data_IF_881781257562
#
_entry.id   IF_881781257562
#
_cell.length_a   1.000
_cell.length_b   1.000
_cell.length_c   1.000
_cell.angle_alpha   90.00
_cell.angle_beta   90.00
_cell.angle_gamma   90.00
#
_symmetry.space_group_name_H-M   'P 1'
#
loop_
_entity.id
_entity.type
_entity.pdbx_description
1 polymer ?
#
# COMPACT_ATOMS: atom_id res chain seq x y z
N UNK A 1 19.84 3.19 2.14
CA UNK A 1 19.14 1.86 2.48
C UNK A 1 17.95 1.94 0.88
N UNK A 2 17.66 0.80 0.85
CA UNK A 2 16.85 0.24 -0.56
C UNK A 2 15.57 0.05 -0.40
N UNK A 3 14.45 1.08 -0.28
CA UNK A 3 13.16 0.77 -0.09
C UNK A 3 12.26 0.23 -1.51
N UNK A 4 11.60 -0.89 -1.39
CA UNK A 4 11.06 -2.05 -2.51
C UNK A 4 9.21 -1.57 -2.06
N UNK A 5 8.63 -1.25 -2.46
CA UNK A 5 7.41 -1.33 -1.99
C UNK A 5 6.20 -2.01 -3.23
N UNK A 6 5.63 -2.68 -2.64
CA UNK A 6 4.26 -3.52 -3.17
C UNK A 6 2.83 -3.43 -2.70
N UNK A 7 2.27 -3.14 -3.44
CA UNK A 7 0.45 -3.41 -3.15
C UNK A 7 0.58 -4.74 -3.32
N UNK A 8 -0.85 -5.05 -2.34
CA UNK A 8 -1.11 -6.41 -2.57
C UNK A 8 -2.29 -6.73 -3.51
N UNK A 9 -1.79 -8.37 -3.76
CA UNK A 9 -2.63 -8.75 -5.02
C UNK A 9 -3.76 -8.45 -5.09
N UNK A 10 -4.87 -9.03 -6.19
CA UNK A 10 -6.11 -8.42 -5.76
C UNK A 10 -7.16 -9.19 -5.44
N UNK A 11 -8.12 -8.66 -5.13
CA UNK A 11 -8.94 -9.60 -4.15
C UNK A 11 -10.22 -8.94 -4.96
N UNK A 12 -11.18 -10.06 -4.57
CA UNK A 12 -12.70 -10.08 -5.26
C UNK A 12 -13.41 -8.49 -4.32
N UNK A 13 -12.98 -7.84 -3.86
CA UNK A 13 -13.24 -6.69 -3.60
C UNK A 13 -12.43 -5.88 -4.40
N UNK A 14 -11.34 -5.58 -5.01
CA UNK A 14 -11.05 -4.64 -5.61
C UNK A 14 -11.96 -4.82 -7.12
N UNK A 15 -12.21 -6.30 -7.36
CA UNK A 15 -13.13 -6.89 -9.02
C UNK A 15 -14.11 -5.76 -8.99
N UNK A 16 -15.05 -5.83 -7.38
CA UNK A 16 -16.12 -5.60 -7.49
C UNK A 16 -16.04 -3.68 -7.49
N UNK A 17 -15.13 -3.11 -7.21
CA UNK A 17 -15.13 -1.49 -6.61
C UNK A 17 -15.36 -0.88 -5.68
N UNK A 18 -15.44 -1.91 -5.10
CA UNK A 18 -15.66 -1.80 -3.56
C UNK A 18 -14.54 -1.24 -2.73
N UNK A 19 -15.55 -0.03 -1.61
CA UNK A 19 -14.62 0.13 -0.63
C UNK A 19 -14.24 -0.66 0.41
N UNK A 20 -13.31 -0.68 0.43
CA UNK A 20 -12.80 -1.56 2.20
C UNK A 20 -11.20 -1.48 2.58
N UNK A 21 -10.99 -1.03 3.67
CA UNK A 21 -9.91 -0.84 4.13
C UNK A 21 -9.31 -2.11 5.23
N UNK A 22 -10.09 -2.11 6.03
CA UNK A 22 -9.60 -2.79 7.56
C UNK A 22 -10.69 -4.46 7.33
N UNK A 23 -11.59 -4.17 6.47
CA UNK A 23 -12.46 -5.89 5.96
C UNK A 23 -11.45 -6.35 5.26
N UNK A 24 -11.01 -7.77 5.83
CA UNK A 24 -9.71 -8.66 6.06
C UNK A 24 -10.25 -9.48 5.03
N UNK A 25 -10.52 -9.25 3.47
CA UNK A 25 -10.43 -9.82 2.53
C UNK A 25 -9.14 -10.72 1.92
N UNK A 26 -8.74 -11.78 1.34
CA UNK A 26 -8.16 -12.29 0.61
C UNK A 26 -7.51 -12.24 -0.68
N UNK A 27 -6.69 -12.54 -1.22
CA UNK A 27 -6.49 -12.21 -2.56
C UNK A 27 -7.14 -13.39 -3.62
N UNK A 28 -7.16 -12.64 -4.64
CA UNK A 28 -8.11 -13.73 -5.38
C UNK A 28 -7.39 -14.82 -6.69
N UNK A 29 -7.55 -15.69 -7.13
CA UNK A 29 -6.74 -15.86 -8.20
C UNK A 29 -5.86 -15.40 -8.85
N UNK A 30 -6.07 -14.07 -9.43
CA UNK A 30 -5.38 -13.52 -10.03
C UNK A 30 -4.47 -12.24 -9.68
N UNK A 31 -5.06 -12.41 -7.88
CA UNK A 31 -3.57 -11.79 -6.72
C UNK A 31 -2.62 -12.57 -6.51
N UNK A 32 -3.14 -14.05 -6.76
CA UNK A 32 -2.03 -14.95 -6.85
C UNK A 32 -1.24 -14.82 -7.45
N UNK A 33 -1.71 -14.68 -9.11
CA UNK A 33 -0.80 -14.94 -10.22
C UNK A 33 0.21 -13.61 -9.40
N UNK A 34 -0.55 -12.44 -9.67
CA UNK A 34 0.53 -11.44 -9.46
C UNK A 34 1.64 -11.25 -8.16
N UNK A 35 0.77 -11.88 -7.29
CA UNK A 35 2.33 -11.93 -6.13
C UNK A 35 3.30 -13.10 -6.60
N UNK A 36 2.95 -14.27 -7.28
CA UNK A 36 3.80 -15.18 -7.82
C UNK A 36 4.57 -14.72 -8.81
N UNK A 37 4.58 -13.89 -9.95
CA UNK A 37 5.32 -12.67 -10.61
C UNK A 37 6.28 -11.95 -9.94
N UNK A 38 5.61 -11.22 -9.15
CA UNK A 38 6.05 -10.60 -8.25
C UNK A 38 7.27 -11.24 -7.30
N UNK A 39 7.23 -12.47 -6.73
CA UNK A 39 8.24 -13.39 -6.38
C UNK A 39 8.93 -13.87 -7.43
N UNK A 40 8.88 -14.28 -8.26
CA UNK A 40 10.18 -14.19 -9.42
C UNK A 40 11.04 -13.03 -10.16
N UNK A 41 10.18 -11.81 -10.04
CA UNK A 41 11.09 -10.42 -10.09
C UNK A 41 12.01 -10.12 -8.75
N UNK A 42 11.41 -10.67 -7.74
CA UNK A 42 12.34 -10.55 -6.73
C UNK A 42 13.34 -11.37 -6.32
N UNK A 43 13.43 -12.48 -6.96
CA UNK A 43 14.64 -14.13 -7.00
C UNK A 43 15.76 -13.46 -6.85
N UNK A 44 16.13 -12.35 -7.83
CA UNK A 44 17.28 -12.63 -8.19
C UNK A 44 17.79 -11.04 -6.98
N UNK A 45 16.59 -10.49 -6.67
CA UNK A 45 17.18 -9.22 -5.63
C UNK A 45 17.05 -9.60 -4.38
N UNK A 46 18.06 -8.85 -3.76
CA UNK A 46 18.77 -9.11 -2.13
C UNK A 46 18.03 -8.16 -1.33
N UNK A 47 17.02 -8.56 -0.61
CA UNK A 47 16.12 -8.45 0.38
C UNK A 47 16.82 -9.11 1.81
N UNK A 48 16.90 -8.08 2.36
CA UNK A 48 17.55 -8.35 3.73
C UNK A 48 16.48 -8.08 4.62
N UNK A 49 15.14 -7.44 4.91
CA UNK A 49 14.20 -7.48 5.82
C UNK A 49 12.83 -7.61 4.89
N UNK A 50 11.63 -8.25 5.31
CA UNK A 50 10.22 -7.87 4.90
C UNK A 50 9.46 -7.43 5.91
N UNK A 51 8.69 -6.39 5.41
CA UNK A 51 7.59 -6.24 6.38
C UNK A 51 6.00 -6.19 5.34
N UNK A 52 5.03 -6.44 6.46
CA UNK A 52 3.65 -6.26 5.89
C UNK A 52 2.67 -5.50 6.78
N UNK A 53 1.90 -5.39 6.21
CA UNK A 53 0.61 -5.14 6.82
C UNK A 53 0.35 -6.39 7.43
N UNK A 54 -0.17 -6.27 8.29
CA UNK A 54 -1.28 -7.62 8.58
C UNK A 54 -3.09 -8.12 8.49
N UNK A 55 -3.31 -7.65 7.62
CA UNK A 55 -4.25 -7.71 6.94
C UNK A 55 -3.97 -9.06 5.92
N UNK A 56 -5.02 -9.77 5.80
CA UNK A 56 -4.89 -10.74 4.85
C UNK A 56 -4.19 -10.93 3.51
N UNK A 57 -4.62 -10.04 2.69
CA UNK A 57 -4.41 -9.63 1.48
C UNK A 57 -2.88 -9.37 1.65
N UNK A 58 -2.37 -8.47 2.26
CA UNK A 58 -1.43 -7.78 2.29
C UNK A 58 -0.20 -9.05 3.01
N UNK A 59 -0.39 -9.49 3.86
CA UNK A 59 0.19 -10.68 4.75
C UNK A 59 0.08 -12.10 3.51
N UNK A 60 -0.69 -12.27 2.48
CA UNK A 60 -0.70 -13.49 1.85
C UNK A 60 -0.22 -13.23 0.64
N UNK A 61 0.29 -12.02 0.27
CA UNK A 61 1.17 -11.22 -1.18
C UNK A 61 2.45 -11.58 -0.47
N UNK A 62 2.99 -10.90 0.97
CA UNK A 62 4.24 -10.94 1.41
C UNK A 62 4.51 -12.49 1.32
N UNK A 63 4.00 -13.48 1.80
CA UNK A 63 4.50 -14.93 2.15
C UNK A 63 4.68 -15.49 0.99
N UNK A 64 3.37 -15.35 -0.37
CA UNK A 64 4.25 -15.97 -1.73
C UNK A 64 5.66 -15.34 -1.98
N UNK A 65 5.83 -13.78 -2.01
CA UNK A 65 6.70 -13.03 -2.57
C UNK A 65 8.08 -13.36 -1.66
N UNK A 66 8.15 -13.57 -0.38
CA UNK A 66 9.19 -13.97 0.78
C UNK A 66 9.73 -15.04 0.52
N UNK A 67 8.98 -16.14 -0.08
CA UNK A 67 9.61 -17.60 -0.24
C UNK A 67 10.33 -18.31 0.82
N UNK A 68 9.51 -18.26 2.11
CA UNK A 68 9.99 -18.82 3.21
C UNK A 68 10.85 -18.37 3.89
N UNK A 69 11.21 -16.47 3.71
CA UNK A 69 11.81 -15.53 3.92
C UNK A 69 10.85 -15.31 5.58
N UNK A 70 11.43 -14.84 6.51
CA UNK A 70 10.77 -14.00 7.58
C UNK A 70 9.66 -12.71 7.24
N UNK A 71 9.20 -12.44 7.59
CA UNK A 71 8.51 -11.55 7.59
C UNK A 71 7.75 -10.89 9.05
N UNK A 72 8.27 -9.63 9.61
CA UNK A 72 7.60 -8.95 10.18
C UNK A 72 5.79 -7.98 9.68
N UNK A 73 5.11 -8.29 10.62
CA UNK A 73 3.85 -7.98 10.86
C UNK A 73 3.73 -6.35 11.22
N UNK A 74 3.16 -5.41 10.91
CA UNK A 74 3.10 -4.59 11.28
C UNK A 74 1.75 -3.42 10.97
N UNK A 75 0.47 -3.57 11.76
CA UNK A 75 -0.54 -3.08 11.46
C UNK A 75 -0.53 -1.69 11.28
N UNK A 76 0.34 -0.43 11.61
CA UNK A 76 0.83 1.09 11.62
C UNK A 76 0.70 1.05 10.04
N UNK A 77 0.97 0.32 9.23
CA UNK A 77 0.89 0.05 7.71
C UNK A 77 0.09 -0.67 7.16
N UNK A 78 -1.31 -0.70 7.59
CA UNK A 78 -2.65 -1.15 7.41
C UNK A 78 -3.58 -0.10 6.57
N UNK A 79 -4.32 -0.02 5.60
CA UNK A 79 -4.95 1.01 4.47
C UNK A 79 -6.08 1.71 5.97
N UNK A 80 -6.22 2.82 5.05
CA UNK A 80 -7.37 3.70 5.49
C UNK A 80 -8.55 2.86 6.34
N UNK A 81 -8.94 2.95 7.14
CA UNK A 81 -10.16 2.61 8.10
C UNK A 81 -11.36 3.43 7.35
N UNK A 82 -12.03 2.41 6.27
CA UNK A 82 -13.63 3.16 5.65
C UNK A 82 -15.29 3.26 6.56
N UNK A 83 -15.05 2.70 7.76
CA UNK A 83 -15.89 2.78 8.99
C UNK A 83 -17.18 2.05 8.22
N UNK A 84 -18.38 2.58 8.56
CA UNK A 84 -20.01 2.59 7.77
C UNK A 84 -19.38 1.57 6.35
N UNK A 85 -18.66 2.40 5.49
CA UNK A 85 -18.37 2.18 3.86
C UNK A 85 -17.42 1.01 3.75
N UNK A 86 -17.17 0.32 5.00
CA UNK A 86 -16.33 -1.23 4.28
C UNK A 86 -17.64 -1.94 3.71
N UNK A 87 -17.01 -2.84 2.93
CA UNK A 87 -17.37 -3.95 2.06
C UNK A 87 -18.45 -3.13 1.18
N UNK A 88 -18.94 -1.63 0.72
CA UNK A 88 -20.13 -1.16 -0.22
C UNK A 88 -18.92 -1.11 -1.21
N UNK A 89 -20.12 -0.89 -2.33
CA UNK A 89 -19.50 -0.09 -3.73
C UNK A 89 -20.19 0.96 -3.83
N UNK A 90 -19.69 1.98 -4.68
CA UNK A 90 -20.58 3.23 -4.86
C UNK A 90 -21.71 3.11 -5.04
N UNK A 91 -22.72 1.99 -6.04
CA UNK A 91 -24.58 2.15 -6.12
C UNK A 91 -24.76 2.12 -4.38
N UNK A 92 -24.26 1.22 -3.43
CA UNK A 92 -24.91 0.47 -2.01
C UNK A 92 -24.97 1.69 -1.50
N UNK A 93 -23.87 3.15 -1.64
CA UNK A 93 -23.69 4.16 -0.74
C UNK A 93 -25.41 5.13 -0.53
N UNK A 94 -25.62 5.19 0.53
CA UNK A 94 -26.29 6.45 0.67
C UNK A 94 -26.19 8.13 -0.07
N UNK A 95 -27.11 8.69 -0.36
CA UNK A 95 -27.10 10.15 -0.84
C UNK A 95 -26.14 10.64 0.48
N UNK A 96 -26.49 11.06 0.98
CA UNK A 96 -25.41 11.33 2.46
C UNK A 96 -24.07 10.64 2.36
N UNK A 97 -23.68 9.67 2.45
CA UNK A 97 -22.48 9.06 1.85
C UNK A 97 -21.84 9.64 0.49
N UNK A 98 -22.76 9.46 -0.39
CA UNK A 98 -21.84 10.24 -1.96
C UNK A 98 -21.61 11.51 -1.98
N UNK A 99 -22.70 12.59 -0.80
CA UNK A 99 -21.95 13.62 -0.14
C UNK A 99 -21.14 13.63 0.01
N UNK A 100 -20.65 13.36 1.35
CA UNK A 100 -19.19 13.00 1.78
C UNK A 100 -18.13 12.47 0.94
N UNK A 101 -18.49 11.61 0.76
CA UNK A 101 -17.29 10.83 -0.86
C UNK A 101 -17.22 12.12 -1.73
N UNK A 102 -17.35 12.81 -2.64
CA UNK A 102 -17.22 13.87 -2.92
C UNK A 102 -16.69 15.52 -2.31
N UNK A 103 -17.16 15.25 -1.08
CA UNK A 103 -15.68 16.21 0.27
C UNK A 103 -14.33 15.35 0.20
N UNK A 104 -14.65 14.01 -0.48
CA UNK A 104 -13.64 13.34 0.31
C UNK A 104 -12.42 13.34 -1.07
N UNK A 105 -13.35 13.85 -2.51
CA UNK A 105 -12.26 14.15 -3.50
C UNK A 105 -11.74 15.61 -3.42
N UNK A 106 -11.77 16.62 -2.78
CA UNK A 106 -11.61 17.91 -2.71
C UNK A 106 -10.94 18.08 -1.83
N UNK A 107 -11.21 17.69 -0.19
CA UNK A 107 -11.07 18.37 0.91
C UNK A 107 -10.43 16.98 1.80
N UNK A 108 -9.70 15.60 1.26
CA UNK A 108 -9.47 14.77 2.39
C UNK A 108 -8.68 14.61 3.55
N UNK A 109 -7.98 15.83 3.71
CA UNK A 109 -7.33 16.38 5.03
C UNK A 109 -7.86 16.54 5.96
N UNK A 110 -9.28 16.84 6.02
CA UNK A 110 -10.33 17.29 6.82
C UNK A 110 -10.96 16.10 7.41
N UNK A 111 -11.12 15.34 6.12
CA UNK A 111 -12.12 14.71 6.49
C UNK A 111 -11.79 12.99 7.28
N UNK A 112 -13.08 12.97 8.35
CA UNK A 112 -12.80 11.81 9.16
C UNK A 112 -14.29 10.73 8.09
N UNK A 113 -13.72 9.59 8.00
CA UNK A 113 -14.41 8.47 7.58
C UNK A 113 -15.95 8.04 8.46
N UNK A 114 -17.17 8.14 7.87
CA UNK A 114 -17.67 7.93 9.08
C UNK A 114 -18.01 6.75 9.93
N UNK A 115 -18.29 6.57 11.40
CA UNK A 115 -17.12 5.58 11.83
C UNK A 115 -16.05 4.48 11.98
N UNK A 116 -15.06 5.39 11.11
CA UNK A 116 -14.08 5.36 10.27
C UNK A 116 -12.28 6.18 11.14
N UNK A 117 -11.82 6.16 10.39
CA UNK A 117 -10.31 6.68 10.74
C UNK A 117 -10.16 8.09 9.81
N UNK A 118 -9.87 9.31 10.98
CA UNK A 118 -9.37 10.20 10.01
C UNK A 118 -8.50 10.27 8.67
N UNK A 119 -8.72 11.47 8.13
CA UNK A 119 -7.11 10.50 7.07
C UNK A 119 -5.72 11.32 7.49
N UNK A 120 -5.89 12.49 8.66
CA UNK A 120 -4.43 12.77 8.90
C UNK A 120 -3.98 11.63 10.23
N UNK A 121 -4.99 11.14 11.01
CA UNK A 121 -4.46 9.52 11.83
C UNK A 121 -4.14 8.76 11.41
N UNK A 122 -4.44 8.28 10.01
CA UNK A 122 -4.05 7.55 9.16
C UNK A 122 -2.89 8.01 8.34
N UNK A 123 -2.47 9.00 7.92
CA UNK A 123 -1.26 9.22 6.93
C UNK A 123 -0.50 9.13 8.55
N UNK A 124 -0.46 10.07 9.69
CA UNK A 124 0.87 9.74 10.57
C UNK A 124 1.12 9.04 11.17
N UNK A 125 -0.20 7.79 11.22
CA UNK A 125 0.44 6.07 11.64
C UNK A 125 1.19 5.67 10.54
N UNK A 126 0.66 5.88 9.45
CA UNK A 126 1.80 4.99 8.20
C UNK A 126 2.65 5.65 7.89
N UNK A 127 3.27 7.06 8.39
CA UNK A 127 4.45 7.57 8.19
C UNK A 127 5.04 7.26 9.35
N UNK A 128 4.62 7.37 10.15
CA UNK A 128 5.49 7.01 11.77
C UNK A 128 6.20 5.53 11.17
N UNK A 129 5.15 4.77 11.30
CA UNK A 129 5.50 2.93 10.85
C UNK A 129 7.10 2.94 9.89
N UNK A 130 6.24 4.16 8.73
CA UNK A 130 7.87 4.17 7.73
C UNK A 130 9.15 4.57 8.12
N UNK A 131 9.27 5.75 9.39
CA UNK A 131 10.20 5.98 9.89
C UNK A 131 10.65 5.08 10.75
N UNK A 132 10.08 4.22 11.13
CA UNK A 132 10.77 2.72 12.31
C UNK A 132 10.94 1.87 11.19
N UNK A 133 10.30 1.69 10.07
CA UNK A 133 11.34 0.89 9.51
C UNK A 133 12.83 1.54 8.42
N UNK A 134 12.75 2.62 8.16
CA UNK A 134 14.23 3.34 7.93
C UNK A 134 15.00 3.46 9.16
N UNK A 135 14.42 4.00 10.23
CA UNK A 135 15.68 3.83 11.43
C UNK A 135 15.77 2.74 11.94
N UNK A 136 15.47 1.45 11.56
CA UNK A 136 16.16 0.03 12.36
C UNK A 136 16.65 -0.74 11.34
N UNK A 137 16.00 -0.26 9.52
CA UNK A 137 17.22 -0.59 8.66
C UNK A 137 18.39 0.22 7.97
N UNK A 138 18.64 0.76 8.66
CA UNK A 138 20.34 1.63 8.10
C UNK A 138 20.64 1.37 7.21
N UNK A 139 20.87 1.08 5.68
CA UNK A 139 21.95 0.44 5.00
C UNK A 139 21.58 -0.63 4.35
N UNK A 140 20.30 -1.49 4.57
CA UNK A 140 20.11 -2.64 3.99
C UNK A 140 19.13 -2.25 3.25
N UNK A 141 18.37 -3.60 1.83
CA UNK A 141 17.34 -3.90 1.51
C UNK A 141 16.45 -4.10 1.98
N UNK A 142 14.83 -3.07 2.15
CA UNK A 142 13.85 -3.76 2.48
C UNK A 142 12.56 -3.93 1.74
N UNK A 143 11.93 -4.95 1.44
CA UNK A 143 10.66 -5.26 1.01
C UNK A 143 9.35 -4.79 2.28
N UNK A 144 8.77 -3.65 1.61
CA UNK A 144 7.28 -3.40 2.37
C UNK A 144 6.06 -3.51 1.65
N UNK A 145 5.26 -4.39 2.14
CA UNK A 145 4.10 -5.04 1.04
C UNK A 145 2.84 -4.47 1.95
N UNK A 146 1.96 -3.69 1.53
CA UNK A 146 1.29 -2.95 2.13
C UNK A 146 -0.27 -2.91 1.18
N UNK A 147 -0.65 -1.38 0.88
CA UNK A 147 -2.33 -0.88 0.40
C UNK A 147 -1.87 0.21 -0.41
N UNK A 148 -2.93 0.50 -0.99
CA UNK A 148 -2.72 1.86 -2.27
C UNK A 148 -2.27 3.07 -1.50
N UNK A 149 -3.56 3.24 -0.45
CA UNK A 149 -3.75 4.62 0.62
C UNK A 149 -2.53 4.68 0.95
N UNK A 150 -2.02 3.54 2.31
CA UNK A 150 -0.68 3.58 2.50
C UNK A 150 0.28 3.31 2.09
N UNK A 151 0.79 2.78 0.71
CA UNK A 151 1.83 3.37 0.07
C UNK A 151 1.59 4.92 -0.37
N UNK A 152 0.93 5.25 -0.68
CA UNK A 152 1.02 6.89 -1.66
C UNK A 152 1.49 7.73 -0.19
N UNK A 153 0.40 7.28 1.37
CA UNK A 153 0.82 8.32 1.87
C UNK A 153 2.43 8.02 2.39
N UNK A 154 3.27 6.88 2.43
CA UNK A 154 4.77 6.72 2.45
C UNK A 154 5.75 7.63 1.28
N UNK A 155 4.94 6.94 -0.03
CA UNK A 155 5.75 7.98 -0.83
C UNK A 155 5.42 9.99 -0.70
N UNK A 156 4.65 10.13 -0.30
CA UNK A 156 4.04 12.03 0.06
C UNK A 156 5.20 11.85 1.03
N UNK A 157 5.31 11.27 2.07
CA UNK A 157 6.17 11.14 2.93
C UNK A 157 8.19 11.34 2.82
N UNK A 158 8.29 10.29 1.92
CA UNK A 158 9.68 10.08 1.33
C UNK A 158 9.86 11.64 0.66
N UNK A 159 8.88 11.65 -0.45
CA UNK A 159 9.25 13.05 -1.11
C UNK A 159 8.90 14.48 -0.85
N UNK A 160 8.68 14.88 0.91
CA UNK A 160 8.50 16.07 1.24
C UNK A 160 6.93 16.82 0.61
N UNK A 161 6.11 15.61 -0.32
CA UNK A 161 5.01 16.22 -0.76
C UNK A 161 3.64 16.24 0.09
N UNK A 162 3.95 15.56 1.48
CA UNK A 162 2.93 15.66 2.77
C UNK A 162 1.55 15.00 2.12
N UNK A 163 1.01 15.41 3.07
CA UNK A 163 -0.92 14.81 3.21
C UNK A 163 -1.84 15.31 1.70
N UNK A 164 -0.75 16.53 1.15
CA UNK A 164 -1.51 17.15 0.20
C UNK A 164 -1.44 16.37 -1.08
N UNK A 165 -0.16 15.88 -1.46
CA UNK A 165 0.32 14.80 -2.54
C UNK A 165 -0.18 13.52 -2.84
N UNK A 166 -0.93 13.41 -1.72
CA UNK A 166 -2.04 11.95 -1.91
C UNK A 166 -2.23 11.08 -2.63
N UNK A 167 -3.03 12.18 -3.46
CA UNK A 167 -3.38 11.67 -5.02
C UNK A 167 -2.23 11.30 -6.18
N UNK A 168 -1.20 11.91 -5.79
CA UNK A 168 -0.16 11.92 -6.94
C UNK A 168 0.13 10.44 -7.01
N UNK A 169 0.44 9.92 -6.25
CA UNK A 169 1.05 8.19 -6.00
C UNK A 169 -0.22 7.84 -6.55
N UNK A 170 -0.07 6.21 -7.04
CA UNK A 170 -0.94 5.34 -7.18
C UNK A 170 -0.51 4.09 -7.11
N UNK A 171 -0.04 3.03 -6.49
CA UNK A 171 0.48 1.59 -6.41
C UNK A 171 -0.32 0.98 -7.16
N UNK A 172 -0.34 0.21 -8.42
CA UNK A 172 -0.69 -0.70 -9.10
C UNK A 172 -0.49 -2.29 -8.62
N UNK A 173 -1.16 -2.88 -8.31
CA UNK A 173 -1.18 -4.78 -8.15
C UNK A 173 -0.38 -5.22 -9.61
N UNK A 174 0.15 -6.31 -8.80
CA UNK A 174 1.54 -7.43 -9.88
C UNK A 174 2.59 -6.05 -9.81
N UNK A 175 2.84 -4.66 -9.66
CA UNK A 175 4.29 -3.73 -9.45
C UNK A 175 4.71 -3.68 -8.30
N UNK A 176 5.94 -3.05 -8.32
CA UNK A 176 6.98 -2.47 -7.45
C UNK A 176 6.99 -1.44 -7.58
N UNK A 177 7.72 -0.79 -6.78
CA UNK A 177 8.20 0.55 -6.63
C UNK A 177 9.69 0.33 -6.04
N UNK A 178 10.71 0.75 -6.55
CA UNK A 178 12.09 1.26 -5.51
C UNK A 178 12.68 2.38 -5.29
N UNK A 179 12.76 2.66 -4.31
CA UNK A 179 13.66 4.23 -3.80
C UNK A 179 14.56 3.73 -2.79
N UNK A 180 16.04 4.56 -3.40
CA UNK A 180 17.19 5.15 -2.42
C UNK A 180 16.77 5.99 -1.43
N UNK A 181 16.93 5.52 -0.10
CA UNK A 181 17.11 6.55 0.46
C UNK A 181 18.25 7.03 2.23
N UNK A 182 18.96 8.16 1.81
CA UNK A 182 19.94 8.36 2.50
C UNK A 182 20.03 9.85 3.02
N UNK A 183 20.47 10.06 4.11
CA UNK A 183 20.21 11.49 5.20
C UNK A 183 20.05 12.55 3.99
N UNK A 184 20.97 12.23 2.98
CA UNK A 184 21.23 14.06 2.01
C UNK A 184 20.45 13.54 0.68
N UNK A 185 19.56 12.46 0.43
CA UNK A 185 19.12 12.58 -0.73
C UNK A 185 17.91 11.33 -1.46
N UNK A 186 16.64 11.36 -1.25
CA UNK A 186 15.98 10.67 -1.89
C UNK A 186 15.99 10.26 -3.97
N UNK A 187 16.31 9.06 -4.29
CA UNK A 187 15.95 8.54 -5.68
C UNK A 187 15.44 8.07 -5.77
N UNK A 188 14.22 7.59 -7.02
CA UNK A 188 13.52 6.78 -7.42
C UNK A 188 14.31 5.95 -8.17
N UNK A 189 14.48 4.81 -8.34
CA UNK A 189 14.98 3.94 -9.68
C UNK A 189 14.20 3.64 -10.27
N UNK A 190 12.53 3.21 -9.98
CA UNK A 190 11.49 2.91 -10.46
C UNK A 190 10.36 3.51 -9.85
N UNK A 191 8.88 3.47 -10.76
CA UNK A 191 7.86 3.41 -10.17
C UNK A 191 6.40 2.78 -10.55
N UNK A 192 5.95 2.22 -10.05
CA UNK A 192 5.34 1.19 -11.10
C UNK A 192 5.54 0.39 -11.88
N UNK A 193 6.64 -0.32 -11.55
CA UNK A 193 7.42 -1.58 -12.14
C UNK A 193 6.90 -2.44 -12.46
N UNK A 194 6.63 -3.35 -13.83
CA UNK A 194 5.79 -4.63 -13.94
C UNK A 194 6.78 -5.79 -13.48
N UNK A 195 5.93 -7.04 -12.44
CA UNK A 195 7.07 -7.67 -12.28
C UNK A 195 7.48 -8.20 -13.81
N UNK A 196 6.55 -8.52 -14.78
CA UNK A 196 6.86 -9.22 -15.91
C UNK A 196 6.55 -8.23 -16.74
N UNK A 197 6.89 -7.95 -17.83
CA UNK A 197 6.99 -7.23 -19.10
C UNK A 197 6.46 -7.66 -20.10
N UNK A 198 5.55 -7.40 -20.26
CA UNK A 198 4.27 -7.97 -21.54
C UNK A 198 4.53 -7.07 -22.45
N UNK A 199 5.35 -7.27 -23.44
CA UNK A 199 5.34 -7.19 -24.66
C UNK A 199 4.06 -6.39 -25.47
N UNK A 200 3.76 -4.82 -25.53
CA UNK A 200 2.43 -3.95 -26.03
C UNK A 200 1.33 -3.26 -25.33
N UNK A 201 1.65 -3.39 -23.74
CA UNK A 201 1.56 -2.26 -22.70
C UNK A 201 2.09 -0.94 -22.42
#
# INVERSE_FOLDING_TARGET
MKLYFVRHGETDMNARNMFYGWYDADINAKGISQAEELRDAFREIHIDKIYSSDLKRALHTAQIIADGRPIETMPEIRELYYGKWENRTWEEMTEEDRVVLKQWRTDWENLTMPEGEAFLDFYNRVTEGLDRIIRENKGKHVLVVSHNGALSAMHCHLTGAGPKGFWNFNSKQGYYSAVWVSEKKLTYDCFNYPAVWKKGE
#
